data_IF_266602411631
#
_entry.id   IF_266602411631
#
_cell.length_a   1.000
_cell.length_b   1.000
_cell.length_c   1.000
_cell.angle_alpha   90.00
_cell.angle_beta   90.00
_cell.angle_gamma   90.00
#
_symmetry.space_group_name_H-M   'P 1'
#
loop_
_entity.id
_entity.type
_entity.pdbx_description
1 polymer ?
#
# COMPACT_ATOMS: atom_id res chain seq x y z
N UNK A 1 -8.72 13.62 18.44
CA UNK A 1 -8.03 14.38 17.79
C UNK A 1 -6.32 14.63 17.66
N UNK A 2 -5.62 12.80 18.04
CA UNK A 2 -4.36 12.49 18.18
C UNK A 2 -4.32 11.84 16.61
N UNK A 3 -5.20 10.98 16.21
CA UNK A 3 -4.94 10.62 15.03
C UNK A 3 -4.89 11.16 13.60
N UNK A 4 -5.96 12.39 13.72
CA UNK A 4 -5.98 13.14 12.62
C UNK A 4 -4.69 14.09 12.43
N UNK A 5 -4.11 14.80 13.44
CA UNK A 5 -3.22 15.21 14.10
C UNK A 5 -1.90 14.83 13.46
N UNK A 6 -1.75 13.52 14.11
CA UNK A 6 -0.42 12.26 13.49
C UNK A 6 -0.30 12.60 11.89
N UNK A 7 -1.82 11.81 11.17
CA UNK A 7 -1.91 11.87 10.00
C UNK A 7 -1.41 12.19 8.99
N UNK A 8 -1.60 13.62 9.24
CA UNK A 8 -2.05 15.16 8.83
C UNK A 8 -2.99 15.29 7.67
N UNK A 9 -4.05 14.43 7.90
CA UNK A 9 -4.95 13.58 7.20
C UNK A 9 -6.33 14.46 6.97
N UNK A 10 -6.72 15.06 5.87
CA UNK A 10 -8.31 14.89 6.15
C UNK A 10 -8.62 14.09 6.25
N UNK A 11 -8.96 13.05 5.78
CA UNK A 11 -9.36 11.54 6.43
C UNK A 11 -9.30 10.79 7.99
N UNK A 12 -9.60 11.37 8.95
CA UNK A 12 -9.94 10.96 9.79
C UNK A 12 -10.69 9.45 10.16
N UNK A 13 -11.06 9.19 11.68
CA UNK A 13 -11.58 7.65 11.60
C UNK A 13 -13.19 8.31 11.41
N UNK A 14 -13.86 7.35 10.86
CA UNK A 14 -14.99 7.05 11.02
C UNK A 14 -16.21 7.07 11.78
N UNK A 15 -17.26 6.75 11.90
CA UNK A 15 -17.97 6.57 12.99
C UNK A 15 -18.18 4.61 13.69
N UNK A 16 -17.91 4.33 11.87
CA UNK A 16 -17.44 2.71 12.39
C UNK A 16 -15.89 2.35 12.52
N UNK A 17 -14.57 3.06 12.31
CA UNK A 17 -14.19 3.11 12.64
C UNK A 17 -13.92 3.07 14.52
N UNK A 18 -14.54 3.85 14.91
CA UNK A 18 -14.85 4.41 16.06
C UNK A 18 -15.19 2.85 17.32
N UNK A 19 -16.51 2.31 16.48
CA UNK A 19 -17.03 1.22 16.92
C UNK A 19 -16.02 -0.04 17.15
N UNK A 20 -15.11 -0.12 15.74
CA UNK A 20 -14.01 -1.31 15.88
C UNK A 20 -12.99 -1.06 16.96
N UNK A 21 -12.87 0.44 17.12
CA UNK A 21 -11.76 0.62 18.38
C UNK A 21 -12.22 0.13 19.56
N UNK A 22 -13.18 0.63 19.55
CA UNK A 22 -14.44 0.40 21.11
C UNK A 22 -14.89 -1.26 21.63
N UNK A 23 -15.05 -1.92 19.94
CA UNK A 23 -14.83 -3.20 20.23
C UNK A 23 -13.29 -4.23 20.47
N UNK A 24 -12.55 -3.58 20.12
CA UNK A 24 -11.41 -3.89 20.31
C UNK A 24 -11.24 -4.00 21.76
N UNK A 25 -10.52 -2.64 22.09
CA UNK A 25 -10.43 -2.23 23.45
C UNK A 25 -11.52 -2.65 24.60
N UNK A 26 -12.62 -2.40 24.49
CA UNK A 26 -13.66 -3.24 25.48
C UNK A 26 -13.98 -4.80 25.30
N UNK A 27 -13.42 -5.65 24.27
CA UNK A 27 -13.33 -6.87 23.84
C UNK A 27 -14.97 -7.41 23.93
N UNK A 28 -15.96 -6.49 23.61
CA UNK A 28 -17.35 -6.60 22.90
C UNK A 28 -17.37 -6.78 21.48
N UNK A 29 -18.73 -7.81 21.31
CA UNK A 29 -18.85 -7.71 20.42
C UNK A 29 -20.38 -6.94 19.65
N UNK A 30 -20.38 -6.33 20.41
CA UNK A 30 -21.59 -5.30 19.77
C UNK A 30 -21.15 -4.42 18.45
N UNK A 31 -21.96 -4.41 17.52
CA UNK A 31 -21.92 -3.19 16.80
C UNK A 31 -22.69 -1.98 16.72
N UNK A 32 -23.58 -1.94 17.83
CA UNK A 32 -24.29 -0.48 18.46
C UNK A 32 -23.52 0.27 18.63
N UNK A 33 -23.46 1.74 18.44
CA UNK A 33 -22.42 3.18 18.67
C UNK A 33 -22.93 3.24 19.98
N UNK A 34 -24.47 2.98 20.14
CA UNK A 34 -24.76 3.39 21.38
C UNK A 34 -24.56 2.80 23.30
N UNK A 35 -24.16 1.57 22.86
CA UNK A 35 -23.50 0.59 23.25
C UNK A 35 -22.60 1.07 24.43
N UNK A 36 -21.49 1.71 23.67
CA UNK A 36 -20.07 2.14 23.76
C UNK A 36 -20.11 3.73 24.68
N UNK A 37 -21.15 4.70 24.16
CA UNK A 37 -21.19 6.00 24.23
C UNK A 37 -20.88 6.25 26.00
N UNK A 38 -21.70 5.30 26.76
CA UNK A 38 -21.22 5.75 28.36
C UNK A 38 -20.51 4.89 29.16
N UNK A 39 -19.45 3.75 28.36
CA UNK A 39 -18.62 3.15 28.93
C UNK A 39 -17.07 3.78 28.86
N UNK A 40 -16.78 3.73 30.08
CA UNK A 40 -15.71 4.22 30.76
C UNK A 40 -14.60 3.35 30.71
N UNK A 41 -13.16 3.85 30.17
CA UNK A 41 -12.11 2.97 29.99
C UNK A 41 -11.18 3.46 31.04
N UNK A 42 -10.50 2.25 31.79
CA UNK A 42 -9.53 2.86 32.64
C UNK A 42 -8.31 2.82 31.98
N UNK A 43 -7.27 3.20 32.98
CA UNK A 43 -5.98 3.35 32.19
C UNK A 43 -5.06 1.73 32.04
N UNK A 44 -5.25 1.43 32.49
CA UNK A 44 -5.22 -0.51 33.06
C UNK A 44 -5.41 -0.54 31.79
N UNK A 45 -6.90 -0.82 31.43
CA UNK A 45 -7.45 -1.07 30.08
C UNK A 45 -6.64 -0.61 28.82
N UNK A 46 -6.52 0.75 28.90
CA UNK A 46 -5.92 1.25 27.76
C UNK A 46 -4.12 0.96 27.49
N UNK A 47 -3.50 0.70 28.64
CA UNK A 47 -2.07 0.88 28.28
C UNK A 47 -1.35 0.02 29.28
N UNK A 48 -2.38 -1.18 30.05
CA UNK A 48 -1.18 -2.38 30.79
C UNK A 48 -2.16 -3.32 31.09
N UNK A 49 -3.47 -3.62 30.33
CA UNK A 49 -3.43 -5.19 29.98
C UNK A 49 -3.36 -5.32 29.22
N UNK A 50 -3.19 -6.57 28.58
CA UNK A 50 -3.01 -7.27 27.51
C UNK A 50 -4.66 -7.48 26.96
N UNK A 51 -4.57 -7.34 25.49
CA UNK A 51 -5.75 -7.91 25.12
C UNK A 51 -6.17 -9.54 24.89
N UNK A 52 -7.23 -9.48 25.16
CA UNK A 52 -7.31 -11.24 25.10
C UNK A 52 -6.48 -11.89 23.96
N UNK A 53 -6.06 -12.44 24.45
CA UNK A 53 -5.26 -13.68 23.46
C UNK A 53 -3.92 -13.07 22.98
N UNK A 54 -3.77 -12.12 23.48
CA UNK A 54 -2.24 -11.47 22.90
C UNK A 54 -1.51 -10.83 24.17
N UNK A 55 -0.45 -10.80 24.07
CA UNK A 55 0.70 -9.80 24.86
C UNK A 55 1.25 -8.86 24.65
N UNK A 56 0.22 -8.01 24.11
CA UNK A 56 0.34 -6.34 23.96
C UNK A 56 -0.89 -5.50 24.41
N UNK A 57 -0.93 -4.47 24.56
CA UNK A 57 -2.17 -3.57 25.28
C UNK A 57 -2.69 -2.62 24.15
N UNK A 58 -3.86 -2.40 24.35
CA UNK A 58 -5.00 -1.56 23.31
C UNK A 58 -3.87 -0.72 22.53
N UNK A 59 -3.36 -0.13 23.28
CA UNK A 59 -2.50 1.41 22.91
C UNK A 59 -1.47 1.02 22.37
N UNK A 60 -0.71 -0.37 23.11
CA UNK A 60 0.66 -0.67 21.56
C UNK A 60 0.11 -1.25 20.59
N UNK A 61 -0.93 -1.59 20.49
CA UNK A 61 -1.63 -2.09 19.17
C UNK A 61 -2.39 -0.74 18.16
N UNK A 62 -2.72 0.10 18.79
CA UNK A 62 -3.01 1.36 18.05
C UNK A 62 -1.90 1.71 17.89
N UNK A 63 -1.33 2.59 18.41
CA UNK A 63 0.29 3.19 18.23
C UNK A 63 1.10 2.28 17.08
N UNK A 64 1.31 1.65 16.88
CA UNK A 64 1.86 0.31 15.67
C UNK A 64 1.04 0.70 15.12
N UNK A 65 -0.36 0.52 14.42
CA UNK A 65 -1.03 1.01 13.74
C UNK A 65 -1.17 2.58 13.32
N UNK A 66 -0.67 3.68 13.93
CA UNK A 66 -0.62 5.11 14.03
C UNK A 66 0.67 5.39 13.17
N UNK A 67 1.75 4.48 13.92
CA UNK A 67 3.07 4.35 13.08
C UNK A 67 3.29 3.59 11.72
N UNK A 68 2.84 2.39 11.15
CA UNK A 68 3.06 2.10 10.29
C UNK A 68 2.50 2.98 8.90
N UNK A 69 1.17 3.30 9.16
CA UNK A 69 -0.16 4.57 8.64
C UNK A 69 0.70 5.93 8.29
N UNK A 70 1.49 6.52 9.34
CA UNK A 70 2.44 7.53 9.39
C UNK A 70 4.05 7.29 8.22
N UNK A 71 4.44 6.18 8.09
CA UNK A 71 5.40 5.80 7.48
C UNK A 71 5.56 5.23 6.19
N UNK A 72 4.15 4.46 5.86
CA UNK A 72 4.29 3.69 4.75
C UNK A 72 2.43 4.14 4.04
N UNK A 73 1.61 3.97 4.84
CA UNK A 73 0.79 4.32 4.01
C UNK A 73 -0.40 5.19 3.75
N UNK A 74 0.27 6.73 4.11
CA UNK A 74 -0.09 7.54 4.49
C UNK A 74 -1.07 8.04 2.96
N UNK A 75 -0.45 8.05 2.06
CA UNK A 75 -0.99 8.36 0.33
C UNK A 75 -2.34 7.42 0.42
N UNK A 76 -1.97 5.73 0.24
CA UNK A 76 -3.25 5.14 0.39
C UNK A 76 -4.60 5.49 1.17
N UNK A 77 -4.15 5.73 2.57
CA UNK A 77 -5.41 5.90 3.42
C UNK A 77 -6.04 7.56 3.00
N UNK A 78 -5.14 8.53 2.47
CA UNK A 78 -5.96 9.49 2.12
C UNK A 78 -6.80 9.33 1.09
N UNK A 79 -6.50 8.64 0.32
CA UNK A 79 -6.73 8.30 -1.09
C UNK A 79 -8.26 7.08 -1.16
N UNK A 80 -8.77 6.76 0.12
CA UNK A 80 -9.39 5.46 0.33
C UNK A 80 -8.95 4.33 0.13
N UNK A 81 -7.85 3.61 -0.27
CA UNK A 81 -7.60 2.63 -0.72
C UNK A 81 -7.91 1.67 0.74
N UNK A 82 -7.75 1.99 1.77
CA UNK A 82 -7.84 1.32 2.81
C UNK A 82 -9.11 1.78 3.66
N UNK A 83 -9.23 0.27 4.33
CA UNK A 83 -10.47 0.46 5.05
C UNK A 83 -9.83 0.56 6.34
N UNK A 84 -8.91 -0.63 6.69
CA UNK A 84 -8.17 -0.59 8.15
C UNK A 84 -8.96 -1.09 9.27
N UNK A 85 -9.88 -0.38 9.61
CA UNK A 85 -10.42 -0.81 11.36
C UNK A 85 -11.23 -1.84 11.14
N UNK A 86 -11.49 -2.67 10.15
CA UNK A 86 -12.37 -4.35 10.23
C UNK A 86 -11.80 -5.33 10.78
N UNK A 87 -12.41 -5.87 11.49
CA UNK A 87 -12.10 -7.22 12.41
C UNK A 87 -12.12 -8.15 11.05
N UNK A 88 -11.64 -9.57 11.20
CA UNK A 88 -11.98 -10.72 10.52
C UNK A 88 -12.60 -11.51 9.79
N UNK A 89 -14.03 -11.56 10.76
CA UNK A 89 -15.60 -11.80 10.47
C UNK A 89 -16.20 -11.00 9.52
N UNK A 90 -16.00 -9.21 9.97
CA UNK A 90 -16.72 -8.11 9.02
C UNK A 90 -15.85 -8.33 7.95
N UNK A 91 -14.39 -8.62 7.09
CA UNK A 91 -14.06 -8.16 6.09
C UNK A 91 -14.20 -9.94 5.35
N UNK A 92 -14.73 -11.02 6.10
CA UNK A 92 -15.07 -12.28 5.70
C UNK A 92 -16.24 -11.79 4.91
N UNK A 93 -17.50 -11.52 5.83
CA UNK A 93 -18.67 -11.09 5.30
C UNK A 93 -18.91 -10.02 4.33
N UNK A 94 -18.00 -8.68 3.93
CA UNK A 94 -17.78 -7.93 3.11
C UNK A 94 -17.14 -8.30 1.62
N UNK A 95 -16.98 -9.56 1.97
CA UNK A 95 -16.51 -10.08 0.55
C UNK A 95 -17.46 -10.94 0.16
N UNK A 96 -18.36 -11.87 1.00
CA UNK A 96 -19.34 -13.13 0.34
C UNK A 96 -19.64 -12.82 -0.88
N UNK A 97 -20.26 -11.42 -0.52
CA UNK A 97 -21.45 -10.94 -1.99
C UNK A 97 -20.09 -10.41 -3.18
N UNK A 98 -19.39 -10.66 -2.62
CA UNK A 98 -18.58 -9.75 -4.21
C UNK A 98 -17.66 -10.45 -4.93
N UNK A 99 -17.46 -10.26 -6.54
CA UNK A 99 -16.78 -11.06 -7.29
C UNK A 99 -15.62 -11.64 -6.81
N UNK A 100 -15.48 -12.95 -7.70
CA UNK A 100 -13.62 -13.28 -7.23
C UNK A 100 -12.64 -12.31 -7.58
N UNK A 101 -11.55 -12.03 -6.78
CA UNK A 101 -10.43 -11.25 -6.84
C UNK A 101 -10.76 -9.75 -6.46
N UNK A 102 -12.16 -9.61 -5.79
CA UNK A 102 -12.15 -8.62 -4.59
C UNK A 102 -11.88 -8.63 -3.50
N UNK A 103 -10.66 -7.78 -3.47
CA UNK A 103 -10.15 -7.63 -1.57
C UNK A 103 -10.25 -6.68 -0.85
N UNK A 104 -9.64 -6.38 0.42
CA UNK A 104 -9.51 -5.22 1.07
C UNK A 104 -8.28 -5.19 1.95
N UNK A 105 -8.04 -4.09 2.53
CA UNK A 105 -6.78 -3.86 3.46
C UNK A 105 -7.40 -3.57 5.07
N UNK A 106 -6.42 -4.36 5.77
CA UNK A 106 -7.44 -4.56 6.99
C UNK A 106 -6.05 -4.40 8.09
N UNK A 107 -5.95 -3.59 9.04
CA UNK A 107 -4.91 -3.85 10.13
C UNK A 107 -5.21 -5.25 11.22
N UNK A 108 -3.69 -5.50 11.01
CA UNK A 108 -3.94 -7.13 11.85
C UNK A 108 -4.57 -6.86 13.26
N UNK A 109 -5.57 -8.01 13.52
CA UNK A 109 -5.14 -7.71 14.90
C UNK A 109 -4.78 -8.82 15.57
N UNK A 110 -3.44 -9.00 15.14
CA UNK A 110 -2.76 -10.44 16.10
C UNK A 110 -0.96 -9.82 15.60
N UNK A 111 -1.20 -9.19 15.17
CA UNK A 111 0.47 -8.26 15.01
C UNK A 111 0.32 -6.62 15.11
N UNK A 112 1.16 -6.22 15.84
CA UNK A 112 1.34 -5.15 15.98
C UNK A 112 2.13 -4.30 14.81
N UNK A 113 1.12 -3.20 14.13
CA UNK A 113 1.54 -2.22 13.63
C UNK A 113 1.44 -2.94 11.74
N UNK A 114 0.65 -4.05 12.11
CA UNK A 114 0.20 -5.19 10.73
C UNK A 114 -0.64 -4.63 10.09
N UNK A 115 -0.79 -4.85 8.42
CA UNK A 115 -1.42 -4.53 7.71
C UNK A 115 -1.66 -5.78 6.53
N UNK A 116 -3.01 -6.50 6.93
CA UNK A 116 -3.26 -7.73 5.48
C UNK A 116 -3.91 -7.71 4.24
N UNK A 117 -3.91 -8.47 3.86
CA UNK A 117 -4.45 -8.03 2.30
C UNK A 117 -6.00 -9.52 2.63
N UNK A 118 -7.32 -9.38 2.44
CA UNK A 118 -8.13 -10.15 3.00
C UNK A 118 -8.76 -10.15 1.73
N UNK A 119 -9.24 -11.65 1.18
CA UNK A 119 -9.49 -11.73 -0.33
C UNK A 119 -10.44 -12.85 -0.37
N UNK A 120 -11.79 -13.00 -1.18
CA UNK A 120 -12.53 -14.01 -1.01
C UNK A 120 -12.05 -15.45 -1.13
N UNK A 121 -12.48 -15.93 -0.55
CA UNK A 121 -12.42 -17.79 -0.27
C UNK A 121 -11.19 -18.27 0.16
N UNK A 122 -10.19 -17.26 0.62
CA UNK A 122 -8.97 -17.66 0.92
C UNK A 122 -8.45 -16.81 1.99
N UNK A 123 -7.95 -17.48 3.00
CA UNK A 123 -6.83 -16.66 4.05
C UNK A 123 -6.06 -15.30 3.86
N UNK A 124 -6.64 -14.69 5.07
CA UNK A 124 -5.53 -13.09 5.15
C UNK A 124 -4.34 -13.47 5.12
N UNK A 125 -3.69 -12.90 3.61
CA UNK A 125 -2.29 -13.06 3.94
C UNK A 125 -2.16 -12.61 5.31
N UNK A 126 -0.03 -13.45 5.07
CA UNK A 126 0.48 -13.14 6.64
C UNK A 126 0.79 -11.17 6.79
N UNK A 127 -0.01 -10.23 7.94
CA UNK A 127 0.24 -8.75 8.16
C UNK A 127 1.85 -8.60 7.39
N UNK A 128 1.63 -7.95 6.97
CA UNK A 128 2.69 -6.61 6.27
C UNK A 128 3.04 -5.47 7.29
N UNK A 129 4.60 -5.42 7.66
CA UNK A 129 4.87 -4.95 8.72
C UNK A 129 5.46 -3.80 8.08
N UNK A 130 6.12 -2.52 8.71
CA UNK A 130 7.24 -1.59 8.52
C UNK A 130 8.43 -2.46 8.05
N UNK A 131 8.73 -3.24 8.30
CA UNK A 131 10.23 -4.42 7.84
C UNK A 131 10.07 -5.06 6.16
N UNK A 132 8.57 -5.05 6.21
CA UNK A 132 8.03 -5.48 4.54
C UNK A 132 8.45 -4.32 3.94
N UNK A 133 7.45 -3.15 4.35
CA UNK A 133 7.79 -1.87 3.38
C UNK A 133 8.73 -1.49 3.03
N UNK A 134 10.18 -1.75 4.26
CA UNK A 134 11.05 -0.95 3.99
C UNK A 134 11.67 -1.96 2.61
N UNK A 135 11.51 -3.13 2.29
CA UNK A 135 12.06 -4.00 1.21
C UNK A 135 11.52 -3.87 0.00
N UNK A 136 10.03 -3.62 -0.26
CA UNK A 136 9.23 -3.11 -1.42
C UNK A 136 7.75 -2.81 -0.92
N UNK A 137 7.37 -1.83 -1.22
CA UNK A 137 6.06 -1.08 -1.11
C UNK A 137 4.68 -1.83 -1.24
N UNK A 138 3.72 -1.39 -0.43
CA UNK A 138 2.70 -2.23 -0.41
C UNK A 138 1.81 -2.13 -1.93
N UNK A 139 2.15 -1.35 -2.90
CA UNK A 139 1.55 -0.76 -3.63
C UNK A 139 2.04 -2.00 -4.74
N UNK A 140 3.82 -2.37 -4.92
CA UNK A 140 4.27 -2.98 -5.51
C UNK A 140 3.79 -4.54 -5.38
N UNK A 141 3.74 -5.01 -3.76
CA UNK A 141 3.21 -6.16 -3.16
C UNK A 141 1.98 -6.32 -3.59
N UNK A 142 1.07 -5.63 -3.89
CA UNK A 142 -0.68 -5.56 -4.39
C UNK A 142 -0.53 -5.97 -5.85
N UNK A 143 0.48 -5.25 -6.50
CA UNK A 143 0.79 -5.33 -8.36
C UNK A 143 1.35 -6.86 -8.48
N UNK A 144 2.14 -7.33 -7.80
CA UNK A 144 2.52 -9.14 -7.73
C UNK A 144 1.58 -10.02 -7.56
N UNK A 145 0.28 -9.64 -7.09
CA UNK A 145 -0.86 -10.43 -6.93
C UNK A 145 -1.62 -10.53 -7.87
N UNK A 146 -1.68 -11.21 -9.41
CA UNK A 146 -2.65 -11.41 -9.94
C UNK A 146 -4.23 -11.91 -9.77
N UNK A 147 -4.19 -12.33 -8.93
CA UNK A 147 -5.52 -12.76 -8.64
C UNK A 147 -6.60 -11.42 -8.13
N UNK A 148 -5.80 -10.61 -7.27
CA UNK A 148 -6.73 -9.59 -6.88
C UNK A 148 -6.51 -8.63 -8.10
N UNK A 149 -8.00 -8.45 -8.06
CA UNK A 149 -8.87 -7.57 -9.47
C UNK A 149 -9.11 -6.35 -9.16
N UNK A 150 -10.09 -6.60 -7.89
CA UNK A 150 -10.69 -5.41 -7.44
C UNK A 150 -10.76 -5.00 -5.62
N UNK A 151 -10.02 -3.81 -5.84
CA UNK A 151 -10.16 -2.93 -4.34
C UNK A 151 -11.79 -2.94 -3.92
N UNK A 152 -12.22 -3.78 -2.68
CA UNK A 152 -13.56 -3.40 -2.10
C UNK A 152 -13.96 -1.99 -1.97
N UNK A 153 -15.18 -1.33 -2.44
CA UNK A 153 -16.30 -2.29 -2.86
C UNK A 153 -16.22 -2.97 -4.42
N UNK A 154 -15.72 -2.09 -4.98
CA UNK A 154 -15.96 -2.16 -6.69
C UNK A 154 -14.64 -1.72 -7.72
N UNK A 155 -13.93 -1.32 -6.98
CA UNK A 155 -12.66 -0.39 -7.53
C UNK A 155 -11.55 -1.15 -8.60
N UNK A 156 -11.34 -0.80 -9.89
CA UNK A 156 -10.28 -2.02 -10.16
C UNK A 156 -8.31 -1.77 -9.54
N UNK A 157 -8.13 -2.71 -9.20
CA UNK A 157 -6.50 -2.66 -8.68
C UNK A 157 -5.45 -1.47 -9.21
N UNK A 158 -5.95 -1.55 -10.79
CA UNK A 158 -5.00 -0.35 -11.33
C UNK A 158 -5.33 0.69 -11.16
N UNK A 159 -6.33 1.28 -11.19
CA UNK A 159 -7.14 2.46 -11.23
C UNK A 159 -6.64 3.42 -9.74
N UNK A 160 -6.59 2.33 -8.82
CA UNK A 160 -6.10 2.59 -7.41
C UNK A 160 -4.42 2.83 -7.15
N UNK A 161 -3.81 1.66 -7.18
CA UNK A 161 -2.36 1.32 -7.17
C UNK A 161 -1.53 1.88 -8.48
N UNK A 162 -1.82 2.17 -9.59
CA UNK A 162 -1.08 2.16 -10.66
C UNK A 162 0.00 3.58 -10.45
N UNK A 163 -0.50 4.52 -10.28
CA UNK A 163 0.49 5.39 -9.80
C UNK A 163 1.30 5.06 -8.95
N UNK A 164 1.46 4.53 -7.91
CA UNK A 164 1.86 3.97 -6.56
C UNK A 164 3.16 3.08 -7.14
N UNK A 165 3.04 2.43 -8.57
CA UNK A 165 4.23 1.06 -8.72
C UNK A 165 5.83 2.30 -9.37
N UNK A 166 6.24 1.12 -8.75
CA UNK A 166 7.33 1.44 -8.99
C UNK A 166 8.09 1.15 -10.39
N UNK A 167 8.00 1.82 -11.38
CA UNK A 167 8.83 1.62 -12.69
C UNK A 167 9.86 0.42 -12.67
N UNK A 168 9.46 -0.64 -13.72
CA UNK A 168 10.71 -1.41 -13.94
C UNK A 168 12.28 -0.76 -13.97
N UNK A 169 13.01 -0.94 -13.76
CA UNK A 169 13.91 0.10 -13.47
C UNK A 169 15.20 -0.10 -15.09
N UNK A 170 14.48 -0.82 -15.84
CA UNK A 170 14.62 -0.93 -17.13
C UNK A 170 14.38 0.79 -17.68
N UNK A 171 13.63 1.76 -17.44
CA UNK A 171 13.17 2.48 -17.84
C UNK A 171 13.70 3.88 -16.94
N UNK A 172 14.46 3.68 -15.95
CA UNK A 172 15.72 4.73 -15.03
C UNK A 172 16.96 4.67 -15.86
N UNK A 173 16.94 3.59 -16.92
CA UNK A 173 18.46 3.97 -17.72
C UNK A 173 18.46 4.81 -18.72
N UNK A 174 16.83 4.19 -19.21
CA UNK A 174 16.51 5.65 -20.72
C UNK A 174 16.79 6.93 -19.75
N UNK A 175 16.60 7.25 -18.71
CA UNK A 175 16.73 8.85 -18.14
C UNK A 175 17.91 9.44 -17.64
N UNK A 176 18.36 8.26 -17.27
CA UNK A 176 19.94 8.94 -16.92
C UNK A 176 20.96 9.02 -18.01
N UNK A 177 21.13 8.49 -19.13
CA UNK A 177 21.86 8.54 -20.31
C UNK A 177 21.83 10.18 -21.53
N UNK A 178 20.66 10.86 -21.28
CA UNK A 178 20.60 11.72 -21.84
C UNK A 178 21.58 12.79 -21.46
N UNK A 179 21.95 12.70 -20.37
CA UNK A 179 22.80 13.31 -19.69
C UNK A 179 24.26 13.06 -19.57
N UNK A 180 24.74 11.95 -20.25
CA UNK A 180 25.93 11.38 -20.47
C UNK A 180 26.51 11.60 -21.66
N UNK A 181 25.54 12.07 -22.96
CA UNK A 181 26.29 12.27 -24.73
C UNK A 181 26.51 13.32 -24.59
N UNK A 182 26.17 14.78 -24.08
CA UNK A 182 26.63 15.93 -24.41
C UNK A 182 27.52 16.70 -23.41
N UNK A 183 28.55 16.35 -23.25
CA UNK A 183 29.94 16.78 -22.54
C UNK A 183 31.01 15.94 -23.44
N UNK A 184 31.22 15.96 -24.71
CA UNK A 184 32.25 15.89 -25.96
C UNK A 184 31.79 17.02 -26.27
N UNK A 185 32.13 17.56 -26.31
CA UNK A 185 32.48 19.20 -27.27
C UNK A 185 33.99 19.02 -27.81
N UNK A 186 34.05 18.38 -29.11
CA UNK A 186 35.38 18.09 -29.18
C UNK A 186 35.12 19.24 -31.08
N UNK A 187 35.37 20.45 -31.22
CA UNK A 187 35.34 21.63 -32.11
C UNK A 187 35.83 20.74 -33.58
N UNK A 188 34.92 21.19 -34.59
CA UNK A 188 34.86 20.93 -35.70
C UNK A 188 36.11 22.25 -36.45
N UNK A 189 36.40 21.59 -37.30
CA UNK A 189 38.00 22.59 -38.30
C UNK A 189 38.55 21.64 -38.82
N UNK A 190 38.78 21.13 -40.04
CA UNK A 190 38.93 21.74 -41.67
C UNK A 190 38.83 21.08 -42.79
N UNK A 191 37.88 21.06 -43.80
CA UNK A 191 38.43 20.08 -44.90
C UNK A 191 39.67 21.26 -46.09
N UNK A 192 40.44 20.64 -46.65
CA UNK A 192 39.89 20.20 -48.30
C UNK A 192 40.69 19.19 -49.04
N UNK A 193 39.91 18.55 -50.49
CA UNK A 193 40.52 18.78 -52.14
C UNK A 193 40.58 17.40 -51.80
N UNK A 194 39.89 16.76 -52.85
CA UNK A 194 40.41 16.06 -54.34
C UNK A 194 41.14 14.68 -54.48
N UNK A 195 40.78 13.59 -54.82
CA UNK A 195 40.91 13.39 -56.56
C UNK A 195 40.22 11.78 -56.89
N UNK A 196 39.31 11.99 -57.30
CA UNK A 196 38.38 10.89 -58.15
C UNK A 196 40.08 10.18 -59.09
N UNK A 197 39.64 8.72 -59.70
CA UNK A 197 38.43 8.14 -60.86
C UNK A 197 38.55 6.63 -60.15
N UNK A 198 36.96 5.85 -60.60
CA UNK A 198 37.19 4.88 -61.32
C UNK A 198 36.55 3.81 -60.88
N UNK A 199 36.15 2.54 -60.55
CA UNK A 199 35.24 2.04 -61.25
C UNK A 199 34.28 1.20 -61.07
N UNK A 200 33.27 1.11 -62.07
CA UNK A 200 32.16 0.54 -61.95
C UNK A 200 32.49 -1.09 -62.44
N UNK A 201 32.03 -1.66 -61.68
CA UNK A 201 31.42 -3.52 -62.18
C UNK A 201 30.48 -4.01 -61.75
N UNK A 202 29.47 -4.31 -62.50
CA UNK A 202 27.82 -4.99 -62.09
C UNK A 202 28.09 -6.41 -62.51
N UNK A 203 27.80 -7.36 -61.79
CA UNK A 203 26.84 -8.76 -61.88
C UNK A 203 26.81 -9.95 -60.54
N UNK A 204 25.87 -10.49 -60.53
CA UNK A 204 25.59 -11.56 -59.85
C UNK A 204 25.39 -12.70 -60.53
N UNK A 205 25.39 -14.24 -59.56
CA UNK A 205 25.56 -15.43 -59.63
C UNK A 205 24.32 -16.14 -58.95
N UNK A 206 23.71 -17.04 -59.37
CA UNK A 206 22.60 -17.71 -58.82
C UNK A 206 22.76 -18.46 -57.46
#
# INVERSE_FOLDING_TARGET
MKYKAEMHSTRGLSEDNLVFLAQKAFSSTSNNPEDFRNMTMSWAQFNRESLPGRNFTFWQWFDGVVELMKKHLKPHWNDGAILGFVNKQQAQDMLLSKPNGTFLLRFSDSEIGGITIAWRLVWNLLPYTTRDFTIRSLADRISDLNHLLFLYPDKPKNEVFAKYYTPPLCNVVKTIIPFFYNQTGCSRTTSPSSSHPSSFTVYPSM
#
